data_IF_380727058761
#
_entry.id   IF_380727058761
#
_cell.length_a   1.000
_cell.length_b   1.000
_cell.length_c   1.000
_cell.angle_alpha   90.00
_cell.angle_beta   90.00
_cell.angle_gamma   90.00
#
_symmetry.space_group_name_H-M   'P 1'
#
loop_
_entity.id
_entity.type
_entity.pdbx_description
1 polymer ?
#
# COMPACT_ATOMS: atom_id res chain seq x y z
N UNK A 1 21.49 -7.10 17.50
CA UNK A 1 21.21 -8.73 17.84
C UNK A 1 21.15 -10.01 16.62
N UNK A 2 21.72 -11.04 16.53
CA UNK A 2 22.14 -11.93 15.60
C UNK A 2 21.01 -13.40 16.29
N UNK A 3 20.46 -13.65 15.87
CA UNK A 3 19.46 -15.04 15.75
C UNK A 3 20.30 -15.63 14.80
N UNK A 4 20.25 -16.94 15.54
CA UNK A 4 21.18 -18.43 15.13
C UNK A 4 19.54 -18.65 13.98
N UNK A 5 20.29 -19.71 12.97
CA UNK A 5 19.40 -19.53 11.90
C UNK A 5 18.58 -20.99 12.03
N UNK A 6 18.58 -21.11 13.31
CA UNK A 6 17.47 -22.27 14.29
C UNK A 6 16.55 -21.70 14.64
N UNK A 7 16.92 -20.79 15.47
CA UNK A 7 16.06 -19.75 16.12
C UNK A 7 15.06 -19.47 15.22
N UNK A 8 15.65 -18.63 14.46
CA UNK A 8 15.00 -17.73 12.64
C UNK A 8 14.16 -18.79 12.30
N UNK A 9 14.28 -19.71 12.10
CA UNK A 9 13.40 -21.24 11.53
C UNK A 9 12.24 -21.29 12.68
N UNK A 10 12.50 -21.69 13.99
CA UNK A 10 11.49 -21.75 14.88
C UNK A 10 10.53 -20.36 15.13
N UNK A 11 11.28 -19.39 14.88
CA UNK A 11 10.35 -17.97 14.97
C UNK A 11 9.27 -18.42 13.47
N UNK A 12 9.39 -18.17 12.70
CA UNK A 12 9.05 -18.13 11.25
C UNK A 12 8.16 -19.38 11.13
N UNK A 13 8.48 -20.90 11.86
CA UNK A 13 7.73 -21.61 12.09
C UNK A 13 6.45 -21.11 12.50
N UNK A 14 6.36 -20.86 14.05
CA UNK A 14 5.37 -20.31 14.89
C UNK A 14 4.49 -19.18 14.53
N UNK A 15 5.23 -18.12 13.60
CA UNK A 15 4.07 -17.47 13.36
C UNK A 15 3.12 -17.88 11.96
N UNK A 16 3.74 -18.60 11.53
CA UNK A 16 3.13 -19.64 10.30
C UNK A 16 1.57 -20.24 10.87
N UNK A 17 2.35 -20.88 12.36
CA UNK A 17 1.36 -21.93 13.33
C UNK A 17 0.31 -21.02 13.43
N UNK A 18 0.66 -19.78 13.93
CA UNK A 18 -0.31 -18.05 14.58
C UNK A 18 -1.20 -17.85 13.52
N UNK A 19 -0.40 -17.67 12.41
CA UNK A 19 -1.12 -17.10 11.29
C UNK A 19 -1.54 -17.71 9.98
N UNK A 20 -1.79 -19.02 9.78
CA UNK A 20 -1.49 -20.09 9.13
C UNK A 20 -2.56 -19.25 7.14
N UNK A 21 -3.15 -18.86 7.64
CA UNK A 21 -4.43 -17.65 6.41
C UNK A 21 -3.28 -16.51 5.46
N UNK A 22 -2.03 -16.47 6.43
CA UNK A 22 -1.03 -16.02 5.84
C UNK A 22 -0.28 -16.76 4.50
N UNK A 23 0.24 -17.68 5.49
CA UNK A 23 0.89 -18.72 4.46
C UNK A 23 0.21 -19.10 3.65
N UNK A 24 -1.16 -19.61 3.87
CA UNK A 24 -2.31 -19.56 2.63
C UNK A 24 -2.27 -18.87 1.56
N UNK A 25 -2.43 -17.15 1.80
CA UNK A 25 -2.32 -16.60 0.48
C UNK A 25 -0.96 -16.38 -0.05
N UNK A 26 0.44 -16.94 0.58
CA UNK A 26 1.25 -17.08 -0.23
C UNK A 26 1.36 -17.91 -1.46
N UNK A 27 1.30 -19.17 -0.57
CA UNK A 27 0.99 -20.11 -1.89
C UNK A 27 0.28 -20.26 -2.65
N UNK A 28 -1.04 -19.59 -2.56
CA UNK A 28 -2.06 -19.85 -3.77
C UNK A 28 -1.70 -18.24 -4.40
N UNK A 29 -1.11 -17.08 -3.80
CA UNK A 29 -0.63 -16.25 -5.06
C UNK A 29 0.38 -16.90 -5.72
N UNK A 30 1.58 -17.65 -5.63
CA UNK A 30 2.64 -17.98 -6.01
C UNK A 30 1.79 -19.08 -7.25
N UNK A 31 1.17 -20.15 -7.04
CA UNK A 31 0.40 -21.03 -7.57
C UNK A 31 0.16 -20.23 -8.85
N UNK A 32 -1.12 -19.26 -8.40
CA UNK A 32 -2.20 -18.21 -9.29
C UNK A 32 -1.31 -17.84 -10.48
N UNK A 33 0.13 -17.18 -10.22
CA UNK A 33 1.11 -16.42 -10.75
C UNK A 33 1.82 -17.71 -11.98
N UNK A 34 2.11 -19.17 -11.44
CA UNK A 34 2.69 -19.76 -12.21
C UNK A 34 1.28 -19.86 -13.36
N UNK A 35 0.08 -20.08 -13.14
CA UNK A 35 -0.31 -20.77 -13.94
C UNK A 35 -0.73 -19.46 -15.18
N UNK A 36 -0.87 -18.18 -14.28
CA UNK A 36 -1.13 -16.93 -15.48
C UNK A 36 -0.32 -16.42 -15.95
N UNK A 37 0.84 -16.85 -15.38
CA UNK A 37 1.54 -15.56 -16.05
C UNK A 37 1.73 -13.86 -15.34
N UNK A 38 1.20 -13.83 -14.48
CA UNK A 38 0.60 -12.40 -13.90
C UNK A 38 -0.06 -12.10 -12.50
N UNK A 39 0.02 -11.38 -11.64
CA UNK A 39 -0.88 -11.23 -10.67
C UNK A 39 -1.85 -9.89 -11.20
N UNK A 40 -2.42 -9.88 -9.77
CA UNK A 40 -3.85 -8.77 -9.76
C UNK A 40 -3.73 -7.37 -8.72
N UNK A 41 -3.72 -6.71 -8.52
CA UNK A 41 -4.37 -5.94 -7.45
C UNK A 41 -5.86 -5.88 -6.99
N UNK A 42 -6.43 -5.70 -6.22
CA UNK A 42 -7.94 -5.43 -5.40
C UNK A 42 -8.69 -5.06 -7.26
N UNK A 43 -7.82 -3.92 -7.52
CA UNK A 43 -8.38 -3.06 -8.66
C UNK A 43 -8.73 -3.81 -10.18
N UNK A 44 -7.88 -4.55 -10.45
CA UNK A 44 -7.70 -5.87 -11.38
C UNK A 44 -6.96 -5.24 -12.29
N UNK A 45 -5.86 -4.56 -11.98
CA UNK A 45 -4.30 -3.95 -12.55
C UNK A 45 -3.54 -5.03 -12.19
N UNK A 46 -2.62 -5.71 -13.29
CA UNK A 46 -2.05 -6.73 -13.72
C UNK A 46 -0.57 -6.16 -13.92
N UNK A 47 0.02 -7.14 -12.93
CA UNK A 47 1.68 -7.59 -13.01
C UNK A 47 1.86 -8.99 -13.83
N UNK A 48 2.77 -8.77 -14.82
CA UNK A 48 3.77 -10.03 -15.72
C UNK A 48 4.34 -10.49 -14.72
N UNK A 49 4.65 -11.72 -14.82
CA UNK A 49 5.83 -12.10 -14.24
C UNK A 49 6.57 -13.11 -14.93
N UNK A 50 7.65 -12.66 -15.97
CA UNK A 50 7.63 -13.64 -16.67
C UNK A 50 8.55 -14.16 -16.61
N UNK A 51 9.14 -14.53 -15.10
CA UNK A 51 10.22 -15.37 -14.52
C UNK A 51 9.73 -16.21 -14.09
N UNK A 52 8.46 -16.38 -13.43
CA UNK A 52 7.65 -17.15 -12.42
C UNK A 52 8.01 -18.84 -12.71
N UNK A 53 8.04 -19.23 -13.88
CA UNK A 53 8.72 -20.48 -14.09
C UNK A 53 10.19 -20.56 -14.60
N UNK A 54 10.58 -20.24 -14.62
CA UNK A 54 12.11 -19.85 -14.44
C UNK A 54 13.18 -21.16 -14.34
N UNK A 55 13.63 -21.50 -14.91
CA UNK A 55 14.17 -22.83 -14.71
C UNK A 55 15.47 -21.99 -13.06
N UNK A 56 16.26 -21.75 -13.28
CA UNK A 56 16.74 -20.43 -12.23
C UNK A 56 16.29 -20.24 -11.10
N UNK A 57 16.43 -21.03 -9.85
CA UNK A 57 16.07 -20.99 -8.22
C UNK A 57 15.96 -19.62 -7.99
N UNK A 58 17.10 -18.70 -8.16
CA UNK A 58 17.29 -17.23 -7.62
C UNK A 58 15.90 -16.64 -8.27
N UNK A 59 16.37 -16.56 -9.72
CA UNK A 59 15.41 -15.80 -10.84
C UNK A 59 13.91 -16.12 -10.09
N UNK A 60 13.52 -17.27 -10.23
CA UNK A 60 12.18 -17.67 -9.71
C UNK A 60 12.27 -17.16 -8.80
N UNK A 61 12.73 -17.33 -7.48
CA UNK A 61 12.25 -16.39 -6.15
C UNK A 61 12.30 -15.24 -6.23
N UNK A 62 12.90 -14.81 -7.11
CA UNK A 62 12.34 -13.17 -6.80
C UNK A 62 11.28 -12.82 -7.35
N UNK A 63 10.66 -13.70 -8.55
CA UNK A 63 9.35 -13.81 -9.43
C UNK A 63 8.84 -14.07 -8.20
N UNK A 64 9.04 -15.09 -7.61
CA UNK A 64 7.31 -15.56 -6.22
C UNK A 64 7.37 -14.61 -5.26
N UNK A 65 8.71 -13.94 -4.82
CA UNK A 65 8.27 -13.18 -3.79
C UNK A 65 7.62 -11.49 -4.81
N UNK A 66 7.72 -11.20 -5.44
CA UNK A 66 7.07 -10.17 -6.24
C UNK A 66 5.64 -11.30 -6.52
N UNK A 67 4.97 -12.09 -6.71
CA UNK A 67 3.75 -12.51 -6.86
C UNK A 67 3.24 -12.53 -5.65
N UNK A 68 3.65 -12.57 -4.55
CA UNK A 68 3.28 -12.52 -3.30
C UNK A 68 3.30 -10.85 -2.30
N UNK A 69 3.82 -9.71 -2.91
CA UNK A 69 4.16 -8.27 -2.45
C UNK A 69 3.24 -7.61 -3.26
N UNK A 70 3.81 -7.81 -4.66
CA UNK A 70 3.37 -6.90 -5.81
C UNK A 70 1.49 -6.62 -5.73
N UNK A 71 0.69 -7.69 -5.25
CA UNK A 71 -0.99 -7.41 -4.94
C UNK A 71 -1.06 -6.72 -3.98
N UNK A 72 -0.76 -6.64 -2.80
CA UNK A 72 -0.78 -5.94 -1.71
C UNK A 72 -0.21 -4.07 -1.81
N UNK A 73 1.52 -4.30 -2.29
CA UNK A 73 1.83 -3.01 -2.67
C UNK A 73 0.77 -2.29 -3.81
N UNK A 74 0.91 -3.01 -5.25
CA UNK A 74 -0.03 -2.45 -6.13
C UNK A 74 -1.62 -2.19 -5.56
N UNK A 75 -2.28 -2.31 -4.56
CA UNK A 75 -3.88 -1.79 -3.80
C UNK A 75 -3.78 -0.98 -3.13
N UNK A 76 -2.61 -0.98 -2.52
CA UNK A 76 -1.66 0.14 -1.61
C UNK A 76 -2.08 1.75 -2.57
N UNK A 77 -0.66 1.57 -3.47
CA UNK A 77 -0.64 2.27 -4.77
C UNK A 77 -2.22 2.92 -5.32
N UNK A 78 -2.80 2.16 -5.78
CA UNK A 78 -4.25 2.41 -6.38
C UNK A 78 -5.20 2.67 -5.65
N UNK A 79 -5.66 2.38 -4.51
CA UNK A 79 -6.44 3.29 -3.18
C UNK A 79 -5.71 4.85 -2.95
N UNK A 80 -4.23 5.11 -2.66
CA UNK A 80 -3.74 6.88 -2.65
C UNK A 80 -4.23 7.42 -4.01
N UNK A 81 -4.36 7.00 -4.98
CA UNK A 81 -4.22 7.55 -6.15
C UNK A 81 -5.90 7.96 -6.37
N UNK A 82 -6.67 6.71 -5.96
CA UNK A 82 -8.09 7.32 -5.66
C UNK A 82 -8.41 8.22 -4.62
N UNK A 83 -7.76 8.43 -3.64
CA UNK A 83 -7.34 9.32 -2.88
C UNK A 83 -7.19 10.45 -3.11
N UNK A 84 -6.34 10.48 -3.82
CA UNK A 84 -5.85 11.42 -4.35
C UNK A 84 -6.73 12.53 -5.39
N UNK A 85 -7.74 11.78 -6.02
CA UNK A 85 -8.39 12.09 -7.11
C UNK A 85 -9.75 12.74 -6.58
N UNK A 86 -10.04 11.80 -5.31
CA UNK A 86 -11.32 12.69 -4.71
C UNK A 86 -10.99 13.57 -3.80
N UNK A 87 -9.56 14.36 -3.35
CA UNK A 87 -9.16 14.92 -2.14
C UNK A 87 -9.35 16.49 -3.81
N UNK A 88 -8.53 16.02 -4.68
CA UNK A 88 -8.83 17.23 -6.07
C UNK A 88 -10.00 17.50 -5.90
N UNK A 89 -10.54 16.85 -6.96
CA UNK A 89 -12.00 17.04 -6.84
C UNK A 89 -12.69 18.00 -5.74
N UNK A 90 -12.65 17.61 -4.51
CA UNK A 90 -13.46 18.50 -3.32
C UNK A 90 -12.66 19.62 -3.10
N UNK A 91 -11.44 19.53 -3.68
CA UNK A 91 -10.86 21.17 -3.32
C UNK A 91 -11.32 21.89 -3.94
N UNK A 92 -11.51 21.93 -5.50
CA UNK A 92 -12.17 22.23 -6.67
C UNK A 92 -13.23 22.73 -6.36
N UNK A 93 -14.48 21.82 -5.69
CA UNK A 93 -15.57 21.77 -5.72
C UNK A 93 -15.88 23.47 -4.48
N UNK A 94 -15.23 22.60 -3.40
CA UNK A 94 -15.33 23.77 -2.25
C UNK A 94 -14.35 25.18 -2.34
N UNK A 95 -13.68 25.26 -3.72
CA UNK A 95 -13.07 26.52 -3.74
C UNK A 95 -11.74 26.77 -3.38
N UNK A 96 -11.20 25.50 -2.30
CA UNK A 96 -10.18 25.92 -1.42
C UNK A 96 -8.75 26.33 -2.41
N UNK A 97 -7.80 27.20 -1.60
CA UNK A 97 -6.81 27.41 -2.21
C UNK A 97 -5.73 26.30 -2.06
N UNK A 98 -5.86 25.56 -1.32
CA UNK A 98 -4.87 24.30 -0.72
C UNK A 98 -4.65 24.07 -2.23
N UNK A 99 -3.54 23.40 -2.04
CA UNK A 99 -2.66 22.57 -3.17
C UNK A 99 -1.98 21.16 -2.73
N UNK A 100 -2.18 20.29 -3.65
CA UNK A 100 -1.94 18.63 -3.37
C UNK A 100 -0.32 18.99 -4.17
N UNK A 101 0.85 19.01 -2.96
CA UNK A 101 2.32 19.43 -3.75
C UNK A 101 2.89 17.84 -4.02
N UNK A 102 2.81 17.09 -3.10
CA UNK A 102 3.64 16.05 -3.36
C UNK A 102 3.14 14.68 -2.53
N UNK A 103 3.59 13.44 -3.28
CA UNK A 103 3.00 11.86 -2.88
C UNK A 103 4.40 11.35 -2.48
N UNK A 104 4.69 10.96 -1.03
CA UNK A 104 5.45 10.12 -0.74
C UNK A 104 5.03 9.07 -0.16
N UNK A 105 5.61 7.63 -1.14
CA UNK A 105 4.43 6.27 -0.79
C UNK A 105 2.95 6.30 -0.07
N UNK A 106 2.83 6.41 0.65
CA UNK A 106 1.79 6.48 1.36
C UNK A 106 1.03 7.64 1.96
N UNK A 107 1.76 8.54 1.95
CA UNK A 107 1.68 10.17 2.10
C UNK A 107 1.40 11.21 1.35
N UNK A 108 0.31 12.35 1.44
CA UNK A 108 0.16 13.36 0.65
C UNK A 108 0.33 14.40 1.75
N UNK A 109 1.37 15.20 0.98
CA UNK A 109 1.68 16.71 1.35
C UNK A 109 0.98 17.67 0.50
N UNK A 110 0.35 18.65 1.56
CA UNK A 110 -0.55 19.23 0.71
C UNK A 110 0.54 20.97 1.52
N UNK A 111 0.06 22.21 0.35
CA UNK A 111 0.09 23.66 1.08
C UNK A 111 -1.48 24.25 1.21
N UNK A 112 -1.08 24.70 2.32
CA UNK A 112 -2.68 24.90 3.18
C UNK A 112 -2.36 26.23 3.59
N UNK A 113 -2.93 27.52 3.25
CA UNK A 113 -3.31 28.51 3.56
C UNK A 113 -4.01 28.25 5.42
N UNK A 114 -4.02 29.11 6.23
CA UNK A 114 -3.89 28.55 7.78
C UNK A 114 -5.22 28.74 8.17
N UNK A 115 -6.21 29.86 6.84
CA UNK A 115 -7.30 30.17 7.47
C UNK A 115 -8.45 28.79 6.48
N UNK A 116 -7.48 27.41 6.03
CA UNK A 116 -8.36 26.27 5.33
C UNK A 116 -7.79 25.02 6.52
N UNK A 117 -7.59 25.46 7.15
CA UNK A 117 -6.51 23.97 7.75
C UNK A 117 -7.34 23.08 8.40
N UNK A 118 -8.01 23.23 9.18
CA UNK A 118 -9.06 22.92 9.81
C UNK A 118 -10.09 22.13 8.55
N UNK A 119 -10.80 22.37 7.97
CA UNK A 119 -11.21 22.17 6.54
C UNK A 119 -10.85 21.20 5.75
N UNK A 120 -9.81 21.33 5.35
CA UNK A 120 -8.56 20.83 5.06
C UNK A 120 -8.44 19.34 5.48
N UNK A 121 -7.74 19.51 6.78
CA UNK A 121 -7.80 18.22 7.94
C UNK A 121 -8.83 17.27 7.64
N UNK A 122 -9.85 17.68 7.45
CA UNK A 122 -11.23 16.78 7.75
C UNK A 122 -11.45 16.25 6.03
N UNK A 123 -11.22 17.10 5.58
CA UNK A 123 -12.14 16.63 3.83
C UNK A 123 -10.63 15.34 3.73
N UNK A 124 -9.82 15.94 4.08
CA UNK A 124 -8.29 14.96 3.28
C UNK A 124 -8.34 13.52 4.10
N UNK A 125 -8.42 13.12 5.65
CA UNK A 125 -8.45 12.40 6.23
C UNK A 125 -9.78 11.35 5.49
N UNK A 126 -10.86 12.30 5.53
CA UNK A 126 -12.17 11.43 5.04
C UNK A 126 -12.07 10.95 3.86
N UNK A 127 -11.83 11.55 3.07
CA UNK A 127 -11.31 11.17 1.24
C UNK A 127 -10.15 10.15 1.74
N UNK A 128 -9.18 10.04 2.42
CA UNK A 128 -8.25 9.12 2.42
C UNK A 128 -8.65 7.65 3.12
N UNK A 129 -9.67 7.45 3.67
CA UNK A 129 -10.42 6.78 4.98
C UNK A 129 -11.34 5.93 4.37
N UNK A 130 -11.84 6.86 3.62
CA UNK A 130 -12.95 6.08 2.52
C UNK A 130 -12.44 5.96 1.02
N UNK A 131 -10.99 6.11 0.60
CA UNK A 131 -10.95 5.84 -0.90
C UNK A 131 -11.44 4.15 -1.11
N UNK A 132 -11.11 3.42 -0.68
CA UNK A 132 -11.45 1.98 -0.44
C UNK A 132 -11.95 1.38 0.60
N UNK A 133 -12.95 0.96 0.85
CA UNK A 133 -14.17 0.52 1.74
C UNK A 133 -13.28 -1.21 2.06
N UNK A 134 -12.44 -1.93 3.00
CA UNK A 134 -11.91 -3.01 3.46
C UNK A 134 -12.79 -3.65 4.67
N UNK A 135 -12.40 -4.64 4.95
CA UNK A 135 -12.73 -5.42 6.41
C UNK A 135 -11.96 -4.76 7.46
N UNK A 136 -11.04 -4.61 7.14
CA UNK A 136 -10.10 -3.85 8.27
C UNK A 136 -10.13 -1.94 8.17
N UNK A 137 -10.64 -1.36 8.60
CA UNK A 137 -10.54 0.29 8.57
C UNK A 137 -9.33 0.67 8.17
N UNK A 138 -9.82 2.06 7.30
CA UNK A 138 -8.08 2.39 6.27
C UNK A 138 -8.39 3.50 7.67
N UNK A 139 -7.09 3.82 8.37
CA UNK A 139 -6.81 5.29 9.48
C UNK A 139 -5.86 5.86 8.74
N UNK A 140 -5.93 7.13 8.53
CA UNK A 140 -5.63 8.30 8.15
C UNK A 140 -5.23 9.24 9.18
N UNK A 141 -3.74 9.53 9.76
CA UNK A 141 -3.04 10.22 10.65
C UNK A 141 -2.57 11.56 9.52
N UNK A 142 -3.24 12.69 10.42
CA UNK A 142 -2.36 14.17 9.94
C UNK A 142 -1.43 15.03 11.20
N UNK A 143 -0.47 15.22 10.94
CA UNK A 143 0.53 16.06 11.20
C UNK A 143 0.16 17.55 10.32
N UNK A 144 0.75 18.78 10.97
CA UNK A 144 0.74 19.82 10.43
C UNK A 144 2.35 20.35 10.87
N UNK A 145 2.97 21.27 10.06
CA UNK A 145 3.93 22.47 10.60
C UNK A 145 4.45 22.77 9.39
N UNK A 146 4.71 24.10 9.47
CA UNK A 146 5.62 25.27 8.74
C UNK A 146 6.95 24.37 7.72
N UNK A 147 7.28 23.23 7.60
CA UNK A 147 7.90 22.52 6.97
C UNK A 147 7.85 20.79 7.03
N UNK A 148 8.22 19.97 5.94
CA UNK A 148 7.53 18.62 5.92
C UNK A 148 7.96 18.01 7.25
N UNK A 149 9.16 18.41 7.88
CA UNK A 149 10.34 17.79 8.70
C UNK A 149 9.10 18.20 10.17
N UNK A 150 8.34 19.49 10.50
CA UNK A 150 7.81 19.22 11.34
C UNK A 150 6.36 18.77 11.04
N UNK A 151 5.82 18.60 10.27
CA UNK A 151 4.53 18.01 10.07
C UNK A 151 4.94 16.39 10.22
N UNK A 152 5.70 15.64 10.30
CA UNK A 152 6.72 14.23 9.96
C UNK A 152 6.38 13.93 11.46
#
# INVERSE_FOLDING_TARGET
MGVSRGEAKELIENYFATYPKVREYMNESIERAKQTGYITTQFGRRRYLADINAGNATVRGYAERNAVNAPIQGTAADIIKLAMVAIDRRLREEKLQTRMILQVHDELNFSVPPTELEQVRHLVVEEMERAFQMRVPLVAECGEGTNWLEAH
#
